data_IF_389254633430
#
_entry.id   IF_389254633430
#
_cell.length_a   1.000
_cell.length_b   1.000
_cell.length_c   1.000
_cell.angle_alpha   90.00
_cell.angle_beta   90.00
_cell.angle_gamma   90.00
#
_symmetry.space_group_name_H-M   'P 1'
#
loop_
_entity.id
_entity.type
_entity.pdbx_description
1 polymer ?
#
# COMPACT_ATOMS: atom_id res chain seq x y z
N UNK A 1 5.56 -34.47 -10.70
CA UNK A 1 6.34 -34.42 -11.73
C UNK A 1 5.98 -33.86 -12.65
N UNK A 2 6.69 -32.28 -12.98
CA UNK A 2 6.52 -31.29 -14.33
C UNK A 2 7.60 -31.54 -14.75
N UNK A 3 8.10 -32.35 -16.36
CA UNK A 3 9.14 -31.98 -16.77
C UNK A 3 8.49 -30.93 -18.21
N UNK A 4 9.39 -29.92 -18.23
CA UNK A 4 9.50 -28.74 -19.06
C UNK A 4 10.34 -29.01 -20.06
N UNK A 5 10.07 -30.11 -21.17
CA UNK A 5 10.91 -29.90 -22.22
C UNK A 5 10.81 -28.77 -23.28
N UNK A 6 11.90 -27.75 -22.73
CA UNK A 6 11.85 -26.74 -24.20
C UNK A 6 13.73 -27.15 -24.71
N UNK A 7 13.81 -27.37 -25.68
CA UNK A 7 14.64 -27.78 -26.45
C UNK A 7 16.07 -28.42 -26.39
N UNK A 8 15.94 -29.58 -25.74
CA UNK A 8 16.78 -30.74 -25.36
C UNK A 8 17.80 -30.34 -24.50
N UNK A 9 17.40 -29.02 -23.74
CA UNK A 9 18.64 -28.70 -22.30
C UNK A 9 17.57 -29.94 -21.43
N UNK A 10 18.41 -30.30 -20.42
CA UNK A 10 17.99 -31.42 -19.23
C UNK A 10 17.79 -30.19 -18.11
N UNK A 11 17.41 -29.04 -17.57
CA UNK A 11 17.08 -28.28 -16.28
C UNK A 11 17.36 -29.51 -15.55
N UNK A 12 18.45 -29.47 -14.88
CA UNK A 12 18.42 -30.27 -13.54
C UNK A 12 17.76 -29.72 -12.30
N UNK A 13 16.97 -30.41 -11.62
CA UNK A 13 16.03 -29.53 -10.69
C UNK A 13 16.45 -29.26 -9.45
N UNK A 14 16.68 -27.64 -9.35
CA UNK A 14 17.39 -27.19 -8.22
C UNK A 14 17.44 -27.64 -7.10
N UNK A 15 16.02 -28.35 -6.67
CA UNK A 15 15.69 -29.02 -5.44
C UNK A 15 17.23 -29.91 -5.04
N UNK A 16 17.52 -30.87 -6.03
CA UNK A 16 18.79 -31.72 -5.98
C UNK A 16 20.38 -30.82 -5.73
N UNK A 17 20.44 -29.75 -6.69
CA UNK A 17 21.59 -28.85 -6.64
C UNK A 17 21.45 -28.03 -5.36
N UNK A 18 20.17 -27.85 -4.52
CA UNK A 18 19.93 -27.24 -3.02
C UNK A 18 20.81 -28.41 -2.30
N UNK A 19 20.30 -29.76 -2.19
CA UNK A 19 20.33 -30.81 -1.40
C UNK A 19 21.88 -31.40 -1.17
N UNK A 20 22.48 -31.10 -2.60
CA UNK A 20 23.64 -31.53 -2.73
C UNK A 20 24.85 -30.30 -2.15
N UNK A 21 24.17 -28.98 -2.67
CA UNK A 21 25.27 -27.84 -2.00
C UNK A 21 25.30 -28.10 -0.66
N UNK A 22 24.11 -28.18 0.35
CA UNK A 22 23.64 -27.68 1.44
C UNK A 22 24.09 -29.29 2.61
N UNK A 23 23.99 -30.33 1.49
CA UNK A 23 24.69 -31.45 2.70
C UNK A 23 25.64 -31.75 3.46
N UNK A 24 26.28 -30.53 3.23
CA UNK A 24 27.89 -30.38 4.04
C UNK A 24 27.45 -29.16 5.66
N UNK A 25 26.63 -28.63 5.42
CA UNK A 25 26.45 -27.74 6.00
C UNK A 25 25.20 -28.05 7.61
N UNK A 26 25.90 -27.96 8.69
CA UNK A 26 25.25 -27.90 9.78
C UNK A 26 24.04 -26.93 10.37
N UNK A 27 22.82 -27.12 10.04
CA UNK A 27 22.21 -25.99 10.82
C UNK A 27 22.28 -25.73 12.04
N UNK A 28 22.27 -24.38 12.38
CA UNK A 28 22.38 -24.90 13.96
C UNK A 28 20.77 -25.18 14.41
N UNK A 29 20.03 -25.48 15.71
CA UNK A 29 18.88 -25.45 16.23
C UNK A 29 17.96 -24.36 16.16
N UNK A 30 16.72 -24.31 15.65
CA UNK A 30 15.90 -23.76 15.70
C UNK A 30 15.06 -23.83 17.25
N UNK A 31 14.84 -22.70 17.76
CA UNK A 31 14.20 -22.32 18.49
C UNK A 31 12.81 -21.90 18.07
N UNK A 32 11.43 -22.40 18.31
CA UNK A 32 10.40 -21.59 18.46
C UNK A 32 10.16 -21.00 19.33
N UNK A 33 9.85 -19.53 18.82
CA UNK A 33 9.67 -18.24 19.75
C UNK A 33 8.05 -17.87 19.81
N UNK A 34 7.42 -18.00 21.16
CA UNK A 34 6.00 -17.75 20.63
C UNK A 34 6.20 -15.50 21.39
N UNK A 35 6.10 -14.78 20.96
CA UNK A 35 5.69 -13.26 20.47
C UNK A 35 4.63 -13.13 21.37
N UNK A 36 4.28 -12.99 22.72
CA UNK A 36 3.08 -12.81 23.34
C UNK A 36 3.17 -11.24 23.31
N UNK A 37 2.30 -10.33 22.97
CA UNK A 37 2.44 -8.89 22.74
C UNK A 37 0.48 -8.95 23.00
N UNK A 38 0.39 -8.29 24.05
CA UNK A 38 -0.65 -7.35 24.24
C UNK A 38 -1.05 -5.76 23.29
N UNK A 39 -1.56 -6.22 22.40
CA UNK A 39 -1.85 -4.93 21.60
C UNK A 39 -3.27 -3.86 21.48
N UNK A 40 -3.38 -2.77 21.96
CA UNK A 40 -4.22 -2.63 21.73
C UNK A 40 -5.13 -2.86 20.69
N UNK A 41 -6.49 -3.21 20.72
CA UNK A 41 -7.28 -3.20 19.63
C UNK A 41 -8.50 -2.25 18.82
N UNK A 42 -8.39 -2.04 18.22
CA UNK A 42 -9.61 -0.74 17.61
C UNK A 42 -10.54 -1.57 17.33
N UNK A 43 -12.05 -1.13 17.97
CA UNK A 43 -13.20 -2.30 17.75
C UNK A 43 -13.60 -2.31 16.92
N UNK A 44 -13.43 -0.53 16.38
CA UNK A 44 -14.23 -0.09 14.55
C UNK A 44 -13.24 0.93 14.38
N UNK A 45 -12.29 0.20 13.29
CA UNK A 45 -11.42 0.90 12.55
C UNK A 45 -12.32 1.74 11.57
N UNK A 46 -13.52 1.61 10.55
CA UNK A 46 -14.18 2.52 10.18
C UNK A 46 -14.15 4.00 10.85
N UNK A 47 -15.08 3.77 12.22
CA UNK A 47 -15.41 4.78 13.04
C UNK A 47 -14.13 5.34 13.58
N UNK A 48 -12.88 4.89 13.56
CA UNK A 48 -11.82 5.56 14.39
C UNK A 48 -11.10 6.52 13.39
N UNK A 49 -11.04 5.97 11.72
CA UNK A 49 -10.27 6.46 10.71
C UNK A 49 -11.39 7.92 10.54
N UNK A 50 -12.63 7.60 10.43
CA UNK A 50 -13.47 8.94 10.26
C UNK A 50 -13.09 10.10 11.42
N UNK A 51 -13.21 9.62 13.36
CA UNK A 51 -12.80 10.64 13.60
C UNK A 51 -11.29 10.83 14.00
N UNK A 52 -10.70 10.50 13.32
CA UNK A 52 -9.30 11.03 13.19
C UNK A 52 -8.92 12.07 12.20
N UNK A 53 -10.11 11.76 10.67
CA UNK A 53 -10.05 12.66 10.34
C UNK A 53 -10.76 13.74 9.99
N UNK A 54 -12.11 13.44 10.82
CA UNK A 54 -13.26 14.42 11.28
C UNK A 54 -12.68 15.79 11.89
N UNK A 55 -11.80 15.08 13.09
CA UNK A 55 -10.65 16.39 14.48
C UNK A 55 -9.52 16.16 14.19
N UNK A 56 -9.08 16.32 12.42
CA UNK A 56 -7.66 16.91 12.11
C UNK A 56 -8.29 18.27 11.67
N UNK A 57 -7.18 19.48 12.04
CA UNK A 57 -7.71 20.80 11.42
C UNK A 57 -7.19 21.05 10.16
N UNK A 58 -6.48 20.20 9.42
CA UNK A 58 -6.28 20.18 8.29
C UNK A 58 -7.55 20.08 7.10
N UNK A 59 -8.26 19.15 7.62
CA UNK A 59 -10.26 18.68 6.63
C UNK A 59 -10.36 20.04 6.64
N UNK A 60 -10.68 20.70 7.11
CA UNK A 60 -11.42 22.36 7.35
C UNK A 60 -10.90 22.67 6.26
N UNK A 61 -9.89 23.05 5.02
CA UNK A 61 -9.28 23.35 4.18
C UNK A 61 -9.75 22.45 2.76
N UNK A 62 -10.48 21.78 3.12
CA UNK A 62 -11.18 21.39 2.14
C UNK A 62 -12.66 21.89 1.84
N UNK A 63 -12.61 22.30 0.38
CA UNK A 63 -13.87 22.98 0.02
C UNK A 63 -15.11 22.39 -0.94
N UNK A 64 -15.68 22.78 -0.83
CA UNK A 64 -16.92 21.39 -1.33
C UNK A 64 -16.77 22.06 -3.32
N UNK A 65 -16.75 20.67 -3.44
CA UNK A 65 -16.46 19.75 -4.78
C UNK A 65 -14.56 19.84 -4.97
N UNK A 66 -13.84 20.14 -4.20
CA UNK A 66 -12.76 19.93 -4.39
C UNK A 66 -12.25 18.27 -4.29
N UNK A 67 -11.44 18.07 -5.30
CA UNK A 67 -10.66 16.68 -5.60
C UNK A 67 -9.31 16.38 -4.16
N UNK A 68 -10.25 15.27 -3.55
CA UNK A 68 -9.03 14.62 -2.50
C UNK A 68 -9.16 13.09 -2.95
N UNK A 69 -7.45 12.95 -3.08
CA UNK A 69 -6.75 11.92 -3.53
C UNK A 69 -6.48 11.20 -2.30
N UNK A 70 -7.03 9.97 -1.92
CA UNK A 70 -6.68 8.76 -0.93
C UNK A 70 -5.58 7.47 -1.22
N UNK A 71 -5.28 7.64 -0.47
CA UNK A 71 -3.51 6.36 -1.45
C UNK A 71 -4.21 5.70 -0.54
N UNK A 72 -4.15 4.23 -1.48
CA UNK A 72 -3.82 2.89 -0.86
C UNK A 72 -2.60 2.08 -1.41
N UNK A 73 -1.82 1.51 -0.29
CA UNK A 73 -0.91 0.99 -0.31
C UNK A 73 -1.14 -0.92 -0.88
N UNK A 74 0.04 -1.50 -1.19
CA UNK A 74 0.32 -3.36 -1.55
C UNK A 74 0.62 -3.82 -0.32
N UNK A 75 0.90 -3.12 0.94
CA UNK A 75 0.50 -3.94 2.75
C UNK A 75 -0.52 -3.93 3.06
N UNK A 76 -0.86 -5.23 3.83
CA UNK A 76 -1.79 -5.62 4.27
C UNK A 76 -2.28 -4.83 5.62
N UNK A 77 -3.05 -3.96 5.41
CA UNK A 77 -3.71 -3.59 6.67
C UNK A 77 -4.73 -3.83 7.14
N UNK A 78 -5.25 -4.36 8.47
CA UNK A 78 -6.51 -4.38 9.03
C UNK A 78 -7.74 -3.77 8.75
N UNK A 79 -8.67 -4.32 7.88
CA UNK A 79 -10.11 -3.90 8.05
C UNK A 79 -10.13 -2.65 6.78
N UNK A 80 -8.37 -2.52 5.90
CA UNK A 80 -8.73 -1.59 4.80
C UNK A 80 -9.74 -0.90 4.51
N UNK A 81 -10.52 -1.41 4.29
CA UNK A 81 -11.66 -1.29 3.49
C UNK A 81 -12.87 -0.65 4.34
N UNK A 82 -12.93 -0.43 5.55
CA UNK A 82 -13.60 -0.06 6.67
C UNK A 82 -12.73 1.48 6.75
N UNK A 83 -11.38 1.37 6.91
CA UNK A 83 -10.49 2.40 6.91
C UNK A 83 -11.35 3.57 6.18
N UNK A 84 -10.85 3.20 4.84
CA UNK A 84 -11.25 3.85 3.46
C UNK A 84 -12.78 4.83 3.95
N UNK A 85 -13.64 3.58 3.96
CA UNK A 85 -15.36 3.78 4.22
C UNK A 85 -15.27 4.98 5.35
N UNK A 86 -14.35 5.37 6.64
CA UNK A 86 -14.20 5.95 7.51
C UNK A 86 -13.72 7.66 7.11
N UNK A 87 -12.77 7.53 6.26
CA UNK A 87 -11.98 8.62 5.36
C UNK A 87 -13.54 9.19 4.74
N UNK A 88 -13.28 8.82 3.18
CA UNK A 88 -14.62 8.55 2.59
C UNK A 88 -15.72 9.97 2.87
N UNK A 89 -15.76 8.75 4.10
CA UNK A 89 -17.26 9.46 4.77
C UNK A 89 -16.98 11.07 4.88
N UNK A 90 -15.19 11.21 5.70
CA UNK A 90 -15.60 12.53 6.63
C UNK A 90 -15.22 13.53 5.52
N UNK A 91 -14.51 13.16 4.34
CA UNK A 91 -14.26 13.98 3.24
C UNK A 91 -15.55 14.07 2.77
N UNK A 92 -16.57 13.42 2.18
CA UNK A 92 -17.84 13.78 1.59
C UNK A 92 -18.86 14.88 2.54
N UNK A 93 -18.53 14.82 3.70
CA UNK A 93 -19.15 15.27 4.85
C UNK A 93 -18.85 17.08 5.03
N UNK A 94 -17.64 16.81 4.62
CA UNK A 94 -16.72 18.41 4.11
C UNK A 94 -17.06 18.93 2.66
N UNK A 95 -17.94 18.33 1.94
CA UNK A 95 -18.56 18.88 0.56
C UNK A 95 -17.01 18.50 -0.26
N UNK A 96 -16.02 17.14 -0.03
CA UNK A 96 -15.30 16.97 -0.93
C UNK A 96 -15.22 16.29 -2.16
N UNK A 97 -14.69 15.46 -3.01
CA UNK A 97 -14.72 14.49 -3.87
C UNK A 97 -13.93 13.21 -4.30
N UNK A 98 -13.80 12.23 -2.63
CA UNK A 98 -12.47 11.79 -2.77
C UNK A 98 -12.60 10.50 -3.74
N UNK A 99 -11.39 10.62 -3.74
CA UNK A 99 -11.20 9.07 -5.02
C UNK A 99 -9.85 7.92 -4.45
N UNK A 100 -9.61 7.20 -5.12
CA UNK A 100 -8.54 6.41 -4.55
C UNK A 100 -7.62 6.61 -5.75
N UNK A 101 -6.27 6.40 -5.59
CA UNK A 101 -4.74 6.22 -6.11
C UNK A 101 -4.04 5.27 -5.14
N UNK A 102 -3.91 4.11 -6.31
CA UNK A 102 -2.51 3.11 -5.67
C UNK A 102 -1.36 3.93 -5.35
N UNK A 103 -0.60 3.78 -4.06
CA UNK A 103 0.15 3.89 -3.92
C UNK A 103 1.17 3.03 -3.20
N UNK A 104 1.69 2.30 -4.40
CA UNK A 104 2.06 0.90 -4.00
C UNK A 104 4.05 0.76 -5.00
N UNK A 105 4.55 1.95 -5.64
CA UNK A 105 5.49 1.89 -6.37
C UNK A 105 5.65 0.65 -7.45
N UNK A 106 6.66 -0.19 -7.65
CA UNK A 106 6.72 -1.35 -8.84
C UNK A 106 5.69 -2.17 -8.74
N UNK A 107 4.58 -2.14 -7.53
CA UNK A 107 3.78 -3.46 -7.34
C UNK A 107 2.69 -3.33 -8.21
N UNK A 108 2.37 -4.56 -8.52
CA UNK A 108 1.04 -4.85 -10.14
C UNK A 108 1.90 -5.46 -11.03
N UNK A 109 3.37 -5.54 -11.14
CA UNK A 109 4.47 -5.58 -12.38
C UNK A 109 4.34 -4.28 -13.16
N UNK A 110 4.14 -3.47 -12.16
CA UNK A 110 4.59 -1.78 -12.45
C UNK A 110 3.92 -1.75 -13.88
N UNK A 111 2.12 -1.81 -13.57
CA UNK A 111 1.39 -1.26 -14.54
C UNK A 111 0.20 -1.17 -13.30
N UNK A 112 -0.76 -0.08 -14.38
CA UNK A 112 -1.93 0.77 -13.79
C UNK A 112 -3.13 -0.13 -13.13
N UNK A 113 -2.84 -1.72 -14.35
CA UNK A 113 -4.51 -2.41 -14.30
C UNK A 113 -3.65 -3.28 -13.43
N UNK A 114 -2.21 -3.61 -13.48
CA UNK A 114 -1.56 -4.41 -11.80
C UNK A 114 -1.88 -3.72 -10.79
N UNK A 115 -1.91 -2.90 -10.75
CA UNK A 115 -2.08 -2.02 -9.45
C UNK A 115 -3.39 -2.30 -8.55
N UNK A 116 -4.60 -1.84 -9.89
CA UNK A 116 -5.87 -2.06 -9.39
C UNK A 116 -6.07 -3.38 -8.73
N UNK A 117 -5.66 -4.50 -9.90
CA UNK A 117 -5.80 -5.95 -9.11
C UNK A 117 -5.18 -6.21 -7.52
N UNK A 118 -4.16 -5.51 -7.38
CA UNK A 118 -3.91 -5.33 -5.94
C UNK A 118 -4.65 -5.17 -5.14
N UNK A 119 -4.97 -3.82 -5.48
CA UNK A 119 -6.37 -3.41 -4.60
C UNK A 119 -8.02 -4.29 -4.42
N UNK A 120 -8.27 -4.47 -5.49
CA UNK A 120 -9.21 -5.72 -5.65
C UNK A 120 -9.28 -6.98 -4.24
N UNK A 121 -8.23 -7.36 -4.76
CA UNK A 121 -7.36 -8.87 -3.89
C UNK A 121 -8.10 -8.23 -2.40
N UNK A 122 -7.18 -7.14 -1.88
CA UNK A 122 -7.66 -6.30 -0.50
C UNK A 122 -9.15 -5.72 -0.41
N UNK A 123 -10.24 -6.05 -1.07
CA UNK A 123 -11.71 -5.56 -0.84
C UNK A 123 -11.95 -4.22 -1.33
N UNK A 124 -10.73 -3.24 -1.67
CA UNK A 124 -10.66 -2.25 -2.41
C UNK A 124 -11.03 -1.99 -3.85
N UNK A 125 -12.49 -1.53 -4.21
CA UNK A 125 -13.18 -1.73 -5.29
C UNK A 125 -14.32 -0.58 -5.53
N UNK A 126 -14.05 -0.01 -6.04
CA UNK A 126 -15.13 1.15 -6.70
C UNK A 126 -16.60 0.94 -6.13
N UNK A 127 -17.18 0.06 -6.53
CA UNK A 127 -18.43 -0.69 -5.54
C UNK A 127 -18.41 -0.91 -4.70
N UNK A 128 -17.33 -1.23 -3.19
CA UNK A 128 -17.33 -1.82 -1.86
C UNK A 128 -16.91 0.14 -1.13
N UNK A 129 -16.43 0.97 -2.00
CA UNK A 129 -16.37 2.02 -2.01
C UNK A 129 -17.04 3.28 -2.21
N UNK A 130 -17.42 3.07 -3.46
CA UNK A 130 -18.77 4.22 -3.92
C UNK A 130 -17.56 5.29 -4.27
N UNK A 131 -16.71 5.36 -4.64
CA UNK A 131 -15.64 6.04 -5.00
C UNK A 131 -14.76 6.11 -6.40
N UNK A 132 -14.75 6.07 -7.11
CA UNK A 132 -13.57 5.96 -8.40
C UNK A 132 -12.28 5.17 -7.94
N UNK A 133 -11.14 4.55 -8.36
CA UNK A 133 -10.15 4.24 -8.71
C UNK A 133 -8.98 4.73 -9.65
N UNK A 134 -8.45 5.48 -9.32
CA UNK A 134 -7.40 6.45 -10.65
C UNK A 134 -6.45 5.70 -10.62
N UNK A 135 -5.89 4.47 -11.34
CA UNK A 135 -4.45 4.76 -11.27
C UNK A 135 -3.77 4.87 -12.56
N UNK A 136 -2.47 4.98 -12.46
CA UNK A 136 -1.52 5.61 -13.60
C UNK A 136 0.01 4.95 -12.90
N UNK A 137 1.10 4.97 -13.68
CA UNK A 137 1.93 5.35 -13.75
C UNK A 137 3.22 6.32 -14.00
N UNK A 138 2.61 7.38 -14.48
CA UNK A 138 2.80 8.54 -14.74
C UNK A 138 3.01 9.16 -13.57
N UNK A 139 4.60 9.72 -13.47
CA UNK A 139 5.09 11.05 -12.42
C UNK A 139 5.13 11.96 -12.96
N UNK A 140 5.01 13.24 -12.24
CA UNK A 140 5.63 14.39 -12.04
C UNK A 140 7.15 14.89 -11.01
N UNK A 141 7.70 15.25 -11.36
CA UNK A 141 8.94 15.91 -10.92
C UNK A 141 8.07 16.97 -9.86
N UNK A 142 8.09 17.11 -8.64
CA UNK A 142 7.88 18.01 -7.54
C UNK A 142 8.65 19.19 -7.24
N UNK A 143 9.90 18.03 -7.50
CA UNK A 143 10.87 19.16 -6.42
C UNK A 143 12.09 18.27 -6.29
N UNK A 144 13.22 18.52 -5.41
CA UNK A 144 14.29 17.81 -4.96
C UNK A 144 14.42 17.94 -3.52
N UNK A 145 15.41 17.33 -2.89
CA UNK A 145 15.68 17.17 -1.53
C UNK A 145 16.52 17.73 -1.32
N UNK A 146 17.27 18.15 -0.25
CA UNK A 146 18.34 19.26 0.13
C UNK A 146 19.74 18.25 -0.76
N UNK A 147 20.05 16.71 -0.57
CA UNK A 147 21.05 16.67 -0.88
C UNK A 147 20.47 16.58 -2.83
N UNK A 148 20.02 17.10 -3.21
CA UNK A 148 20.04 17.05 -5.09
C UNK A 148 19.06 16.00 -5.08
N UNK A 149 18.29 14.92 -4.45
CA UNK A 149 17.61 14.02 -5.19
C UNK A 149 16.39 14.44 -5.95
N UNK A 150 15.89 14.01 -6.80
CA UNK A 150 14.75 14.04 -7.51
C UNK A 150 13.68 13.59 -6.62
N UNK A 151 12.39 14.41 -6.43
CA UNK A 151 10.87 13.92 -5.55
C UNK A 151 10.36 13.91 -6.80
N UNK A 152 9.85 12.56 -7.13
CA UNK A 152 8.73 12.22 -7.81
C UNK A 152 7.41 11.84 -6.97
N UNK A 153 5.87 12.46 -7.71
CA UNK A 153 4.31 12.15 -6.89
C UNK A 153 4.02 11.80 -7.79
N UNK A 154 2.65 10.98 -8.07
CA UNK A 154 1.88 10.20 -8.90
C UNK A 154 1.01 11.48 -9.35
N UNK A 155 1.04 11.49 -11.03
CA UNK A 155 0.35 12.70 -11.54
C UNK A 155 -1.23 12.81 -11.14
N UNK A 156 -2.21 11.64 -10.73
CA UNK A 156 -3.39 11.78 -10.63
C UNK A 156 -3.30 12.27 -9.25
N UNK A 157 -2.77 12.05 -8.55
CA UNK A 157 -2.60 12.31 -7.10
C UNK A 157 -2.12 14.08 -7.07
N UNK A 158 -1.10 14.63 -7.74
CA UNK A 158 -0.57 15.47 -7.74
C UNK A 158 -1.63 16.44 -8.40
N UNK A 159 -2.27 16.20 -9.15
CA UNK A 159 -3.55 16.98 -10.00
C UNK A 159 -4.97 16.85 -8.92
N UNK A 160 -5.19 16.10 -7.79
CA UNK A 160 -6.21 16.67 -6.87
C UNK A 160 -5.78 17.98 -5.69
N UNK A 161 -6.91 18.32 -5.53
CA UNK A 161 -6.52 19.77 -4.26
C UNK A 161 -5.92 19.78 -3.61
N UNK A 162 -6.04 18.30 -2.93
CA UNK A 162 -5.58 17.66 -1.50
C UNK A 162 -5.65 16.04 -1.52
N UNK A 163 -4.54 15.55 -0.83
CA UNK A 163 -3.87 14.21 -0.47
C UNK A 163 -4.00 13.49 0.99
N UNK A 164 -4.88 12.80 0.98
CA UNK A 164 -5.11 11.98 2.27
C UNK A 164 -3.88 10.75 2.21
N UNK A 165 -2.50 10.79 2.45
CA UNK A 165 -1.93 9.84 2.77
C UNK A 165 -2.53 8.46 3.69
N UNK A 166 -2.89 7.37 3.24
CA UNK A 166 -3.31 6.24 3.76
C UNK A 166 -2.64 4.86 3.64
N UNK A 167 -1.93 4.30 5.02
CA UNK A 167 -1.11 3.60 4.79
C UNK A 167 -0.22 2.71 5.82
N UNK A 168 0.18 1.25 6.41
CA UNK A 168 0.93 0.95 7.06
C UNK A 168 1.75 1.59 7.75
N UNK A 169 1.68 2.28 9.31
CA UNK A 169 2.89 2.53 10.31
C UNK A 169 3.39 1.37 10.44
N UNK A 170 5.06 1.28 10.33
CA UNK A 170 6.21 0.31 10.36
C UNK A 170 7.02 1.28 10.28
N UNK A 171 8.83 0.63 11.73
CA UNK A 171 10.03 1.08 11.73
C UNK A 171 10.09 0.58 10.49
N UNK A 172 11.54 1.41 9.49
CA UNK A 172 12.28 0.86 8.52
C UNK A 172 13.04 0.21 9.24
N UNK A 173 13.64 -0.93 8.34
CA UNK A 173 14.96 -1.67 8.23
C UNK A 173 16.09 -0.63 7.97
N UNK A 174 16.39 0.25 7.58
CA UNK A 174 17.15 0.90 7.23
C UNK A 174 17.26 2.58 7.49
N UNK A 175 16.28 3.05 7.10
CA UNK A 175 15.70 4.13 7.51
C UNK A 175 15.41 4.82 8.61
N UNK A 176 16.09 5.79 8.98
CA UNK A 176 15.86 6.32 10.40
C UNK A 176 15.57 8.15 9.80
N UNK A 177 14.43 8.87 10.51
CA UNK A 177 14.00 9.86 10.34
C UNK A 177 12.52 10.16 11.83
N UNK A 178 12.61 11.85 11.76
CA UNK A 178 11.57 12.50 12.63
C UNK A 178 9.87 11.23 12.04
N UNK A 179 9.24 11.12 12.65
CA UNK A 179 8.00 11.04 11.79
C UNK A 179 6.80 11.96 12.62
#
# INVERSE_FOLDING_TARGET
HFICQAQGETFMDTRVIYTQLLSSIQFPPFLAMEYIATQPVVESPEQAAYDAVHTCPDIARVRPGETVALTAGSREVYDIVGILRGVIRAVREQGGVPFIVPAMGSHGGATAEGQVRVLEHFGITEEALGVEIRSSMGTVLVGHTQDGYPVHLDRIANAADHIIPIGRVKPHTDFRGPV
#
